data_IF_476116853187
#
_entry.id   IF_476116853187
#
_cell.length_a   1.000
_cell.length_b   1.000
_cell.length_c   1.000
_cell.angle_alpha   90.00
_cell.angle_beta   90.00
_cell.angle_gamma   90.00
#
_symmetry.space_group_name_H-M   'P 1'
#
loop_
_entity.id
_entity.type
_entity.pdbx_description
1 polymer ?
#
# COMPACT_ATOMS: atom_id res chain seq x y z
N UNK A 1 9.05 17.14 -5.13
CA UNK A 1 8.44 16.44 -3.51
C UNK A 1 9.07 15.47 -2.94
N UNK A 2 9.75 15.07 -1.85
CA UNK A 2 10.75 14.23 -1.69
C UNK A 2 9.96 13.22 -1.35
N UNK A 3 10.41 11.88 -1.74
CA UNK A 3 9.98 10.77 -1.62
C UNK A 3 9.80 9.98 -0.23
N UNK A 4 11.17 10.11 0.68
CA UNK A 4 11.04 9.82 1.91
C UNK A 4 9.73 10.78 2.71
N UNK A 5 9.42 12.07 2.17
CA UNK A 5 8.61 12.21 3.33
C UNK A 5 7.45 12.18 2.75
N UNK A 6 6.87 11.56 1.54
CA UNK A 6 5.48 11.55 0.90
C UNK A 6 5.33 9.20 1.55
N UNK A 7 6.19 8.67 1.54
CA UNK A 7 6.18 7.43 2.20
C UNK A 7 6.08 7.41 3.43
N UNK A 8 6.84 8.51 4.07
CA UNK A 8 7.26 8.13 5.96
C UNK A 8 5.25 8.72 6.30
N UNK A 9 4.33 9.37 5.54
CA UNK A 9 3.34 10.32 6.32
C UNK A 9 1.85 9.39 5.80
N UNK A 10 2.42 8.48 4.39
CA UNK A 10 1.32 8.21 3.82
C UNK A 10 1.68 6.68 4.01
N UNK A 11 -0.15 5.53 4.10
CA UNK A 11 -0.11 4.34 3.53
C UNK A 11 -0.31 4.17 2.51
N UNK A 12 0.19 3.12 2.00
CA UNK A 12 -0.11 2.43 0.54
C UNK A 12 -1.39 1.73 1.11
N UNK A 13 -2.73 2.51 0.28
CA UNK A 13 -4.22 2.03 0.53
C UNK A 13 -4.19 0.69 -0.98
N UNK A 14 -3.24 0.30 -1.53
CA UNK A 14 -3.36 -0.69 -2.96
C UNK A 14 -3.08 -1.69 -1.82
N UNK A 15 -2.43 -1.97 -0.93
CA UNK A 15 -1.52 -3.11 0.02
C UNK A 15 -2.47 -4.20 0.07
N UNK A 16 -2.01 -5.59 -0.58
CA UNK A 16 -2.81 -6.68 -0.41
C UNK A 16 -2.92 -6.94 1.42
N UNK A 17 -2.28 -6.26 2.05
CA UNK A 17 -2.41 -6.23 4.06
C UNK A 17 -3.39 -5.69 4.31
N UNK A 18 -3.76 -4.38 3.36
CA UNK A 18 -4.92 -4.13 4.15
C UNK A 18 -6.46 -4.60 3.73
N UNK A 19 -6.69 -5.77 2.78
CA UNK A 19 -7.55 -6.42 1.98
C UNK A 19 -7.38 -6.32 0.41
N UNK A 20 -6.54 -5.15 0.08
CA UNK A 20 -7.17 -4.69 -0.81
C UNK A 20 -7.04 -5.84 -2.24
N UNK A 21 -7.98 -6.05 -2.95
CA UNK A 21 -8.03 -7.04 -4.20
C UNK A 21 -8.26 -5.75 -5.60
N UNK A 22 -7.84 -7.10 -6.71
CA UNK A 22 -8.13 -6.53 -7.86
C UNK A 22 -9.86 -7.38 -8.17
N UNK A 23 -10.85 -6.23 -8.60
CA UNK A 23 -12.32 -6.84 -8.38
C UNK A 23 -12.50 -7.18 -9.93
N UNK A 24 -12.36 -6.03 -11.41
CA UNK A 24 -12.35 -6.43 -12.51
C UNK A 24 -10.98 -5.99 -13.55
N UNK A 25 -10.65 -6.16 -14.66
CA UNK A 25 -9.58 -5.94 -15.74
C UNK A 25 -10.02 -6.35 -16.70
N UNK A 26 -10.34 -5.58 -18.04
CA UNK A 26 -10.21 -5.73 -19.47
C UNK A 26 -9.52 -7.11 -20.20
N UNK A 27 -8.38 -6.50 -19.59
CA UNK A 27 -7.17 -7.70 -19.79
C UNK A 27 -6.30 -8.52 -18.99
N UNK A 28 -5.37 -9.61 -19.28
CA UNK A 28 -4.45 -9.64 -17.91
C UNK A 28 -3.50 -11.08 -18.84
N UNK A 29 -3.22 -11.05 -19.90
CA UNK A 29 -3.20 -12.05 -21.17
C UNK A 29 -1.57 -12.41 -20.99
N UNK A 30 -0.88 -11.70 -21.11
CA UNK A 30 0.79 -11.66 -20.50
C UNK A 30 1.00 -11.43 -18.93
N UNK A 31 0.42 -10.55 -17.89
CA UNK A 31 0.47 -10.34 -16.45
C UNK A 31 -0.34 -10.33 -15.68
N UNK A 32 -0.87 -11.55 -14.77
CA UNK A 32 -1.37 -11.15 -14.22
C UNK A 32 -2.25 -9.68 -13.54
N UNK A 33 -3.46 -9.20 -13.46
CA UNK A 33 -3.05 -7.75 -13.00
C UNK A 33 -3.26 -7.95 -10.88
N UNK A 34 -3.03 -9.09 -10.62
CA UNK A 34 -2.44 -9.03 -9.23
C UNK A 34 -1.30 -8.98 -8.85
N UNK A 35 -0.66 -9.02 -9.66
CA UNK A 35 1.28 -8.27 -9.12
C UNK A 35 1.07 -7.07 -9.31
N UNK A 36 0.41 -5.70 -9.71
CA UNK A 36 0.19 -4.39 -9.28
C UNK A 36 0.27 -3.97 -7.65
N UNK A 37 -0.47 -5.40 -6.96
CA UNK A 37 -0.87 -5.28 -5.68
C UNK A 37 0.22 -5.81 -4.49
N UNK A 38 1.93 -6.14 -5.52
CA UNK A 38 2.86 -6.69 -4.36
C UNK A 38 3.94 -5.83 -3.92
N UNK A 39 3.82 -5.89 -2.70
CA UNK A 39 4.70 -5.19 -1.91
C UNK A 39 6.45 -4.85 -2.20
N UNK A 40 6.59 -6.15 -2.92
CA UNK A 40 8.28 -5.78 -3.18
C UNK A 40 7.94 -5.20 -4.63
N UNK A 41 9.40 -4.81 -4.32
CA UNK A 41 9.81 -3.75 -5.71
C UNK A 41 9.35 -4.94 -7.23
N UNK A 42 9.49 -4.17 -8.52
CA UNK A 42 9.46 -5.26 -9.38
C UNK A 42 11.07 -6.17 -9.63
N UNK A 43 11.06 -7.21 -10.03
CA UNK A 43 12.01 -7.76 -10.34
C UNK A 43 12.03 -8.29 -12.19
N UNK A 44 13.54 -8.40 -12.43
CA UNK A 44 13.43 -8.23 -13.76
C UNK A 44 14.23 -10.17 -13.76
N UNK A 45 13.92 -11.36 -15.08
CA UNK A 45 14.43 -12.76 -14.81
C UNK A 45 14.84 -12.60 -16.13
N UNK A 46 15.72 -12.95 -16.49
CA UNK A 46 16.36 -12.93 -18.02
C UNK A 46 15.86 -14.64 -18.17
N UNK A 47 15.68 -14.91 -19.60
CA UNK A 47 15.60 -16.27 -20.21
C UNK A 47 13.92 -16.82 -19.75
N UNK A 48 13.68 -16.04 -18.79
CA UNK A 48 12.22 -16.26 -18.37
C UNK A 48 11.24 -16.90 -18.69
N UNK A 49 10.06 -17.44 -19.49
CA UNK A 49 9.11 -17.42 -20.07
C UNK A 49 8.04 -18.41 -19.26
N UNK A 50 6.73 -18.10 -19.82
CA UNK A 50 5.52 -18.11 -19.51
C UNK A 50 4.74 -18.96 -21.16
N UNK A 51 3.29 -19.30 -20.45
CA UNK A 51 2.79 -20.11 -21.76
C UNK A 51 2.59 -18.90 -22.71
N UNK A 52 2.48 -17.80 -22.13
CA UNK A 52 1.94 -16.51 -23.15
C UNK A 52 3.07 -15.78 -23.41
N UNK A 53 4.04 -15.65 -22.99
CA UNK A 53 5.04 -15.29 -23.59
C UNK A 53 6.29 -15.40 -22.50
N UNK A 54 6.87 -13.73 -22.86
CA UNK A 54 8.52 -13.36 -21.49
C UNK A 54 8.17 -13.13 -20.68
N UNK A 55 7.87 -13.75 -19.54
CA UNK A 55 7.91 -13.48 -18.14
C UNK A 55 8.09 -12.32 -17.67
N UNK A 56 6.84 -10.98 -17.33
CA UNK A 56 7.13 -9.99 -16.64
C UNK A 56 6.52 -10.05 -15.48
N UNK A 57 7.03 -8.83 -14.32
CA UNK A 57 6.89 -8.88 -12.79
C UNK A 57 5.50 -8.11 -12.33
N UNK A 58 4.87 -7.74 -13.36
CA UNK A 58 3.44 -6.79 -14.17
C UNK A 58 1.97 -7.25 -14.24
N UNK A 59 1.33 -6.57 -14.20
CA UNK A 59 0.03 -6.26 -15.17
C UNK A 59 0.70 -5.92 -16.63
N UNK A 60 0.36 -7.04 -17.50
CA UNK A 60 0.73 -6.86 -18.58
C UNK A 60 -0.69 -7.46 -19.87
N UNK A 61 -1.42 -6.57 -20.86
CA UNK A 61 -2.41 -6.66 -21.61
C UNK A 61 -1.64 -7.12 -22.72
N UNK A 62 -2.80 -7.83 -23.63
CA UNK A 62 -2.04 -7.86 -24.90
C UNK A 62 -2.14 -6.34 -26.06
N UNK A 63 -1.79 -6.30 -26.88
CA UNK A 63 -1.91 -5.09 -28.48
C UNK A 63 -3.41 -4.97 -28.66
N UNK A 64 -3.84 -3.63 -28.15
CA UNK A 64 -5.01 -3.07 -28.41
C UNK A 64 -5.37 -2.47 -30.03
N UNK A 65 -5.88 -3.67 -30.72
CA UNK A 65 -6.17 -3.39 -31.92
C UNK A 65 -7.42 -3.12 -32.51
N UNK A 66 -8.56 -2.72 -31.13
CA UNK A 66 -9.72 -1.73 -31.33
C UNK A 66 -9.58 -0.45 -30.74
N UNK A 67 -10.72 0.24 -31.16
CA UNK A 67 -10.62 1.50 -30.11
C UNK A 67 -10.98 1.47 -29.29
N UNK A 68 -10.47 2.10 -28.09
CA UNK A 68 -10.22 1.99 -26.54
C UNK A 68 -9.23 1.98 -25.52
N UNK A 69 -8.91 1.49 -24.73
CA UNK A 69 -7.90 1.01 -23.34
C UNK A 69 -8.23 0.39 -22.98
N UNK A 70 -7.22 -0.07 -22.11
CA UNK A 70 -7.53 -1.14 -21.18
C UNK A 70 -7.85 -0.46 -19.90
N UNK A 71 -8.22 -1.38 -18.57
CA UNK A 71 -8.39 -0.83 -17.34
C UNK A 71 -8.40 -2.23 -16.58
N UNK A 72 -7.97 -2.34 -14.96
CA UNK A 72 -8.19 -2.70 -14.15
C UNK A 72 -9.21 -1.93 -13.10
N UNK A 73 -9.77 -2.83 -12.41
CA UNK A 73 -10.34 -1.72 -11.29
C UNK A 73 -9.97 -3.07 -9.69
N UNK A 74 -9.97 -2.07 -9.01
CA UNK A 74 -9.59 -2.43 -7.51
C UNK A 74 -10.48 -2.09 -6.64
N UNK A 75 -10.86 -3.04 -5.42
CA UNK A 75 -11.67 -2.76 -4.55
C UNK A 75 -10.53 -2.18 -3.23
N UNK A 76 -10.55 -1.76 -2.53
CA UNK A 76 -9.11 -0.86 -1.32
C UNK A 76 -10.81 -2.25 -0.12
N UNK A 77 -9.65 -2.77 0.25
CA UNK A 77 -9.66 -3.43 1.81
C UNK A 77 -10.28 -2.39 3.42
N UNK A 78 -9.64 -1.05 2.80
CA UNK A 78 -10.00 -0.38 4.07
C UNK A 78 -10.41 1.24 2.76
N UNK A 79 -11.67 1.79 3.54
CA UNK A 79 -11.45 2.66 2.41
C UNK A 79 -10.97 4.32 2.86
N UNK A 80 -10.12 4.82 2.10
CA UNK A 80 -9.08 6.24 2.52
C UNK A 80 -9.05 7.72 1.35
N UNK A 81 -8.43 8.10 2.01
CA UNK A 81 -8.32 9.67 1.19
C UNK A 81 -6.56 9.38 0.77
N UNK A 82 -6.74 9.83 -0.83
CA UNK A 82 -5.77 9.32 -1.83
C UNK A 82 -5.25 10.43 -1.97
N UNK A 83 -3.98 10.73 -1.69
CA UNK A 83 -3.14 11.64 -1.51
C UNK A 83 -2.05 11.98 -2.87
N UNK A 84 -1.43 10.59 -3.13
CA UNK A 84 -0.43 10.42 -4.01
C UNK A 84 -0.84 9.16 -5.33
N UNK A 85 -0.21 8.71 -6.07
CA UNK A 85 -0.23 7.81 -6.63
C UNK A 85 1.25 7.44 -7.46
N UNK A 86 1.52 6.57 -7.05
CA UNK A 86 2.87 5.82 -7.89
C UNK A 86 2.51 5.03 -8.98
N UNK A 87 2.88 4.95 -9.96
CA UNK A 87 2.77 3.89 -11.19
C UNK A 87 3.97 3.61 -11.45
N UNK A 88 4.54 2.58 -11.83
CA UNK A 88 5.54 2.09 -11.89
C UNK A 88 5.69 0.69 -13.51
N UNK A 89 6.57 1.76 -14.52
CA UNK A 89 6.56 0.67 -15.67
C UNK A 89 8.13 0.33 -15.24
N UNK A 90 8.65 -0.44 -14.07
CA UNK A 90 10.21 -1.16 -14.34
C UNK A 90 10.23 -2.12 -14.77
N UNK A 91 11.12 -2.19 -15.97
CA UNK A 91 11.46 -3.29 -16.61
C UNK A 91 10.34 -3.83 -18.28
N UNK A 92 9.27 -2.51 -18.13
CA UNK A 92 8.64 -2.39 -19.45
C UNK A 92 9.07 -1.64 -20.14
N UNK A 93 9.61 -2.11 -21.72
CA UNK A 93 10.67 -1.28 -21.90
C UNK A 93 9.97 -1.49 -23.54
N UNK A 94 9.15 -0.16 -23.97
CA UNK A 94 8.67 -0.59 -25.85
C UNK A 94 6.94 -1.11 -25.46
N UNK A 95 6.78 -1.77 -24.15
CA UNK A 95 5.46 -2.44 -23.91
C UNK A 95 4.97 -1.56 -23.03
N UNK A 96 5.38 -1.15 -22.38
CA UNK A 96 5.04 -0.22 -21.06
C UNK A 96 3.85 0.74 -22.00
N UNK A 97 2.15 1.42 -21.17
CA UNK A 97 1.40 2.01 -21.86
C UNK A 97 2.13 3.28 -22.13
N UNK A 98 1.59 4.00 -23.23
CA UNK A 98 1.90 5.59 -23.61
C UNK A 98 1.38 6.50 -22.26
N UNK A 99 -0.09 6.39 -21.62
CA UNK A 99 -0.45 7.21 -20.86
C UNK A 99 -1.01 6.42 -19.77
N UNK A 100 -1.83 7.16 -18.61
CA UNK A 100 -2.06 6.29 -17.44
C UNK A 100 -3.09 7.33 -17.00
N UNK A 101 -4.64 7.43 -16.37
CA UNK A 101 -4.84 8.16 -15.41
C UNK A 101 -6.20 6.78 -14.63
N UNK A 102 -6.32 7.92 -13.57
CA UNK A 102 -7.35 6.94 -12.24
C UNK A 102 -8.14 7.56 -12.08
N UNK A 103 -9.11 6.50 -12.30
CA UNK A 103 -10.72 7.28 -11.55
C UNK A 103 -11.03 6.48 -9.96
N UNK A 104 -11.41 7.41 -9.20
CA UNK A 104 -12.03 6.45 -7.88
C UNK A 104 -13.55 7.03 -7.36
N UNK A 105 -14.02 5.93 -6.55
CA UNK A 105 -15.31 6.06 -6.29
C UNK A 105 -15.63 5.57 -4.78
N UNK A 106 -16.50 5.98 -4.31
CA UNK A 106 -16.75 5.72 -2.85
C UNK A 106 -18.12 4.91 -3.18
N UNK A 107 -18.12 3.33 -3.89
CA UNK A 107 -19.05 2.48 -3.74
C UNK A 107 -20.34 2.43 -2.51
N UNK A 108 -21.23 2.95 -2.82
CA UNK A 108 -22.17 2.59 -1.83
C UNK A 108 -23.38 2.63 -2.57
N UNK A 109 -24.63 1.78 -1.93
CA UNK A 109 -26.21 1.84 -2.79
C UNK A 109 -26.26 1.08 -3.83
N UNK A 110 -24.89 0.02 -4.20
CA UNK A 110 -25.14 -0.52 -5.75
C UNK A 110 -24.43 0.63 -6.68
N UNK A 111 -24.31 2.22 -6.27
CA UNK A 111 -23.60 2.70 -7.43
C UNK A 111 -22.59 2.92 -6.96
N UNK A 112 -21.75 3.13 -8.96
CA UNK A 112 -20.47 3.81 -8.97
C UNK A 112 -20.51 4.94 -9.40
N UNK A 113 -20.25 5.90 -8.55
CA UNK A 113 -19.79 7.72 -9.10
C UNK A 113 -18.38 7.64 -9.48
N UNK A 114 -18.01 7.71 -10.25
CA UNK A 114 -16.39 7.45 -10.70
C UNK A 114 -16.17 8.67 -10.72
N UNK A 115 -15.03 9.17 -10.13
CA UNK A 115 -14.25 11.00 -10.35
C UNK A 115 -13.06 10.55 -10.71
N UNK A 116 -12.57 11.33 -11.33
CA UNK A 116 -11.37 11.46 -12.21
C UNK A 116 -10.21 11.88 -10.78
N UNK A 117 -8.87 11.01 -10.39
CA UNK A 117 -8.23 11.90 -9.14
C UNK A 117 -6.66 11.98 -9.95
N UNK A 118 -6.79 11.27 -11.35
CA UNK A 118 -5.25 11.55 -12.13
C UNK A 118 -5.46 11.75 -13.03
N UNK A 119 -5.94 12.74 -13.96
CA UNK A 119 -5.88 13.03 -15.72
C UNK A 119 -4.94 12.34 -15.89
N UNK A 120 -5.16 12.01 -17.36
CA UNK A 120 -4.56 11.08 -18.56
C UNK A 120 -2.76 11.99 -18.79
N UNK A 121 -2.05 11.27 -17.78
CA UNK A 121 -0.41 11.32 -18.05
C UNK A 121 0.40 10.92 -19.02
N UNK A 122 1.29 11.13 -19.52
CA UNK A 122 1.97 10.21 -20.20
C UNK A 122 3.46 9.50 -19.34
N UNK A 123 3.49 8.28 -19.52
CA UNK A 123 4.52 7.24 -18.75
C UNK A 123 5.63 7.12 -19.78
N UNK A 124 6.67 6.87 -19.18
CA UNK A 124 8.07 7.04 -19.81
C UNK A 124 8.34 5.41 -19.41
N UNK A 125 8.86 4.63 -19.95
CA UNK A 125 9.35 3.47 -20.24
C UNK A 125 10.42 3.18 -18.85
N UNK A 126 10.80 1.69 -18.02
CA UNK A 126 11.33 1.66 -17.20
C UNK A 126 11.35 2.66 -16.37
N UNK A 127 10.31 3.39 -15.20
CA UNK A 127 10.48 4.37 -14.74
C UNK A 127 9.14 4.47 -13.46
N UNK A 128 10.12 4.77 -12.15
CA UNK A 128 8.97 5.43 -11.77
C UNK A 128 8.35 6.54 -11.45
N UNK A 129 6.55 6.67 -11.77
CA UNK A 129 5.79 7.74 -11.98
C UNK A 129 5.46 8.53 -10.32
N UNK A 130 5.48 9.33 -9.62
CA UNK A 130 4.48 10.27 -8.91
C UNK A 130 3.96 10.88 -9.07
N UNK A 131 2.77 10.94 -8.96
CA UNK A 131 1.51 12.03 -9.46
C UNK A 131 0.27 12.26 -8.02
N UNK A 132 -0.06 13.91 -7.61
CA UNK A 132 -0.65 14.32 -6.30
C UNK A 132 -2.34 14.05 -7.44
N UNK A 133 -2.75 13.49 -6.39
CA UNK A 133 -4.51 13.49 -6.63
C UNK A 133 -4.89 14.16 -6.39
N UNK A 134 -5.80 14.85 -7.66
CA UNK A 134 -7.11 15.67 -8.30
C UNK A 134 -7.79 15.67 -6.96
N UNK A 135 -8.13 14.59 -6.30
CA UNK A 135 -9.32 14.31 -4.74
C UNK A 135 -8.55 14.32 -3.55
N UNK A 136 -8.38 14.94 -2.63
CA UNK A 136 -7.63 14.50 -1.83
C UNK A 136 -8.11 14.79 -0.77
N UNK A 137 -9.16 15.41 -0.48
CA UNK A 137 -10.37 15.38 -0.22
C UNK A 137 -10.87 14.02 0.26
N UNK A 138 -11.53 13.87 -0.57
CA UNK A 138 -13.06 12.46 -0.54
C UNK A 138 -12.44 11.17 -0.17
N UNK A 139 -12.99 10.77 0.31
CA UNK A 139 -12.72 9.21 0.75
C UNK A 139 -13.05 8.62 -0.56
N UNK A 140 -12.26 7.23 -0.77
CA UNK A 140 -12.50 6.23 -1.81
C UNK A 140 -12.33 4.46 -1.41
N UNK A 141 -13.13 3.63 -2.21
CA UNK A 141 -12.85 2.15 -1.80
C UNK A 141 -12.64 1.63 -2.96
N UNK A 142 -13.44 2.44 -4.15
CA UNK A 142 -13.45 1.66 -5.41
C UNK A 142 -11.95 2.73 -6.38
N UNK A 143 -10.74 1.72 -7.13
CA UNK A 143 -10.07 2.25 -7.97
C UNK A 143 -10.11 2.52 -9.27
N UNK A 144 -9.58 2.72 -10.47
CA UNK A 144 -9.77 1.93 -11.44
C UNK A 144 -8.36 3.00 -12.44
N UNK A 145 -7.66 2.05 -12.47
CA UNK A 145 -6.33 2.34 -13.34
C UNK A 145 -6.57 2.28 -14.91
N UNK A 146 -6.72 3.28 -15.61
CA UNK A 146 -7.19 2.85 -17.10
C UNK A 146 -5.48 3.08 -17.47
N UNK A 147 -4.80 2.41 -18.80
CA UNK A 147 -3.76 2.59 -19.50
C UNK A 147 -4.29 2.57 -21.16
N UNK A 148 -3.35 3.16 -21.53
CA UNK A 148 -4.30 4.12 -23.10
C UNK A 148 -2.27 3.78 -24.10
N UNK A 149 -2.65 3.08 -25.00
CA UNK A 149 -4.27 2.07 -25.62
C UNK A 149 -4.07 0.97 -24.22
N UNK A 150 -2.70 0.09 -24.24
CA UNK A 150 -2.69 -1.09 -23.50
C UNK A 150 -1.08 -1.14 -22.85
N UNK A 151 -0.62 -2.26 -22.54
CA UNK A 151 0.66 -1.98 -22.13
C UNK A 151 0.80 -2.87 -20.80
N UNK A 152 1.97 -2.84 -19.96
CA UNK A 152 2.37 -3.05 -19.16
C UNK A 152 3.06 -2.69 -17.66
N UNK A 153 2.04 -2.49 -16.59
CA UNK A 153 2.59 -1.99 -15.21
C UNK A 153 2.88 -2.86 -14.46
N UNK A 154 3.92 -2.21 -13.79
CA UNK A 154 4.93 -3.49 -12.89
C UNK A 154 4.01 -3.17 -11.11
N UNK A 155 3.76 -2.28 -10.69
CA UNK A 155 3.15 -1.77 -9.54
C UNK A 155 2.58 -0.88 -9.71
N UNK A 156 1.31 -0.61 -8.75
CA UNK A 156 0.31 0.64 -8.37
C UNK A 156 0.44 1.03 -6.87
N UNK A 157 0.77 1.76 -6.63
CA UNK A 157 0.29 2.52 -5.14
C UNK A 157 0.02 3.86 -4.96
N UNK A 158 -1.27 3.48 -4.22
CA UNK A 158 -1.93 4.46 -3.92
C UNK A 158 -1.90 5.09 -2.68
N UNK A 159 -1.01 6.30 -2.21
CA UNK A 159 -0.48 6.72 -0.82
C UNK A 159 -1.97 7.55 -0.32
N UNK A 160 -2.01 7.28 0.89
CA UNK A 160 -2.90 8.14 1.47
C UNK A 160 -3.77 7.94 2.90
N UNK A 161 -4.54 7.97 3.23
CA UNK A 161 -4.76 8.08 4.52
C UNK A 161 -6.17 7.50 5.02
N UNK A 162 -5.66 6.13 5.73
CA UNK A 162 -7.55 5.28 5.99
C UNK A 162 -8.41 6.27 6.52
N UNK A 163 -9.37 6.34 6.13
CA UNK A 163 -10.70 6.68 6.86
C UNK A 163 -11.22 5.45 7.80
N UNK A 164 -11.40 5.69 9.15
CA UNK A 164 -11.30 4.97 10.15
C UNK A 164 -12.74 4.94 10.94
N UNK A 165 -13.54 6.00 10.11
CA UNK A 165 -14.60 6.43 10.56
C UNK A 165 -15.61 5.89 10.66
N UNK A 166 -15.65 4.88 9.61
CA UNK A 166 -16.85 3.29 9.27
C UNK A 166 -16.49 2.21 9.89
N UNK A 167 -15.32 2.17 10.04
CA UNK A 167 -14.73 0.65 10.81
C UNK A 167 -15.98 0.79 11.93
N UNK A 168 -16.22 -0.75 11.45
CA UNK A 168 -17.00 -1.71 12.18
C UNK A 168 -16.44 -2.92 13.54
N UNK A 169 -16.06 -2.10 14.80
CA UNK A 169 -15.13 -3.30 15.53
C UNK A 169 -16.16 -4.34 16.00
N UNK A 170 -15.67 -5.30 16.48
CA UNK A 170 -16.09 -6.79 16.96
C UNK A 170 -16.96 -6.44 18.31
N UNK A 171 -17.93 -6.95 18.78
CA UNK A 171 -18.21 -6.74 20.49
C UNK A 171 -17.17 -8.07 21.14
N UNK A 172 -16.38 -8.59 20.30
CA UNK A 172 -15.37 -9.32 21.43
C UNK A 172 -14.21 -8.92 20.79
N UNK A 173 -13.20 -9.54 22.25
CA UNK A 173 -11.61 -9.49 22.13
C UNK A 173 -11.03 -9.45 20.60
N UNK A 174 -9.99 -7.87 20.25
CA UNK A 174 -9.63 -7.79 18.90
C UNK A 174 -8.25 -7.12 18.76
N UNK A 175 -7.84 -7.08 18.45
CA UNK A 175 -5.86 -6.50 18.20
C UNK A 175 -6.66 -5.44 18.41
N UNK A 176 -5.76 -4.17 19.05
CA UNK A 176 -6.04 -2.63 19.23
C UNK A 176 -5.48 -2.42 18.66
N UNK A 177 -3.50 -3.09 18.48
CA UNK A 177 -2.94 -2.73 17.42
C UNK A 177 -3.20 -2.17 15.85
N UNK A 178 -3.97 -3.55 15.71
CA UNK A 178 -3.99 -3.71 13.86
C UNK A 178 -4.26 -2.37 13.37
N UNK A 179 -3.35 -2.35 12.04
CA UNK A 179 -4.26 -0.73 10.96
C UNK A 179 -5.44 -1.28 10.70
N UNK A 180 -6.05 -2.39 10.88
CA UNK A 180 -7.16 -2.53 9.91
C UNK A 180 -8.42 -2.46 11.27
N UNK A 181 -7.74 -2.30 12.47
CA UNK A 181 -8.40 -1.58 13.28
C UNK A 181 -8.69 0.15 13.31
N UNK A 182 -7.95 0.68 12.95
CA UNK A 182 -7.68 2.30 12.72
C UNK A 182 -6.04 2.42 13.58
N UNK A 183 -5.30 1.90 14.10
CA UNK A 183 -4.09 2.53 14.87
C UNK A 183 -3.02 2.85 13.67
N UNK A 184 -2.46 3.84 14.15
CA UNK A 184 -1.16 4.33 13.39
C UNK A 184 0.08 5.03 14.11
N UNK A 185 1.28 5.24 13.74
CA UNK A 185 2.49 5.24 13.92
C UNK A 185 2.22 6.62 14.19
N UNK A 186 2.63 7.62 15.44
CA UNK A 186 2.20 8.67 15.37
C UNK A 186 3.80 9.13 15.53
N UNK A 187 4.85 8.93 16.17
CA UNK A 187 6.38 8.72 16.08
C UNK A 187 7.33 7.46 16.61
N UNK A 188 8.55 7.68 15.83
CA UNK A 188 9.31 6.70 16.37
C UNK A 188 10.73 7.02 16.53
N UNK A 189 11.48 6.35 17.19
CA UNK A 189 12.91 7.52 16.87
C UNK A 189 13.95 6.67 15.98
N UNK A 190 13.68 5.67 15.50
CA UNK A 190 14.24 5.57 14.29
C UNK A 190 13.31 4.60 13.32
N UNK A 191 13.49 4.15 12.31
CA UNK A 191 13.24 3.23 11.49
C UNK A 191 14.15 2.88 10.33
N UNK A 192 15.55 2.37 10.31
CA UNK A 192 16.11 3.16 9.05
C UNK A 192 16.10 1.59 8.18
N UNK A 193 15.99 0.61 9.15
CA UNK A 193 16.37 -0.75 8.00
C UNK A 193 14.66 -1.02 7.83
N UNK A 194 13.99 -1.24 8.47
CA UNK A 194 12.14 -1.66 8.76
C UNK A 194 11.54 -0.43 9.53
N UNK A 195 10.43 -0.39 8.62
CA UNK A 195 9.40 1.22 9.53
C UNK A 195 8.67 0.29 10.42
N UNK A 196 8.27 1.50 10.97
CA UNK A 196 7.06 1.60 12.46
C UNK A 196 6.02 0.73 12.22
N UNK A 197 5.30 1.37 11.14
CA UNK A 197 3.90 0.70 10.50
C UNK A 197 4.10 -0.82 10.04
N UNK A 198 5.08 -1.85 10.12
CA UNK A 198 5.11 -3.20 10.10
C UNK A 198 4.84 -3.79 11.50
N UNK A 199 4.39 -2.94 12.68
CA UNK A 199 4.26 -3.57 14.09
C UNK A 199 2.71 -3.91 13.93
N UNK A 200 1.76 -3.05 13.36
CA UNK A 200 0.46 -2.82 12.97
C UNK A 200 0.01 -3.67 12.04
N UNK A 201 0.89 -4.22 11.09
CA UNK A 201 0.42 -5.44 10.25
C UNK A 201 -0.42 -6.78 10.94
N UNK A 202 -1.01 -6.23 10.48
CA UNK A 202 -2.06 -8.21 11.12
C UNK A 202 -1.63 -9.70 10.43
N UNK A 203 -0.50 -9.61 10.17
CA UNK A 203 -0.38 -11.32 9.64
C UNK A 203 0.96 -11.54 9.89
N UNK A 204 1.30 -12.72 10.28
CA UNK A 204 2.78 -13.10 10.74
C UNK A 204 3.88 -12.81 9.80
N UNK A 205 5.08 -12.24 10.24
CA UNK A 205 6.21 -11.51 9.40
C UNK A 205 6.77 -13.12 8.30
N UNK A 206 7.32 -13.02 7.57
CA UNK A 206 7.39 -13.33 6.39
C UNK A 206 9.22 -13.63 6.44
N UNK A 207 9.53 -12.11 6.74
CA UNK A 207 11.11 -12.38 6.69
C UNK A 207 11.57 -10.71 7.70
N UNK A 208 12.67 -10.15 7.82
CA UNK A 208 12.77 -9.40 8.59
C UNK A 208 12.47 -8.25 8.32
N UNK A 209 12.25 -7.59 6.93
CA UNK A 209 11.82 -6.56 6.27
C UNK A 209 10.45 -5.90 6.02
N UNK A 210 9.43 -7.20 7.43
CA UNK A 210 7.88 -6.96 7.61
C UNK A 210 7.81 -6.99 9.43
N UNK A 211 9.54 -6.27 9.87
CA UNK A 211 9.64 -6.07 11.13
C UNK A 211 9.68 -4.25 11.35
N UNK A 212 9.65 -4.01 12.49
CA UNK A 212 10.24 -2.97 12.75
C UNK A 212 11.72 -2.89 12.84
N UNK A 213 12.73 -2.46 12.36
CA UNK A 213 14.22 -2.46 12.88
C UNK A 213 14.95 -1.53 12.59
N UNK A 214 15.73 -0.49 13.92
CA UNK A 214 16.20 0.41 13.43
C UNK A 214 17.65 0.39 13.45
N UNK A 215 18.19 1.46 13.91
CA UNK A 215 19.96 1.15 13.35
C UNK A 215 20.72 0.90 14.67
N UNK A 216 21.50 0.15 14.70
CA UNK A 216 22.27 -0.08 16.10
C UNK A 216 22.98 0.64 16.37
N UNK A 217 22.08 1.08 17.85
CA UNK A 217 22.96 1.69 19.00
C UNK A 217 23.93 1.82 19.62
N UNK A 218 25.25 2.81 19.76
CA UNK A 218 25.80 2.74 20.14
C UNK A 218 26.21 3.47 21.19
N UNK A 219 25.56 4.06 21.93
CA UNK A 219 25.33 5.27 22.88
C UNK A 219 24.28 4.58 23.82
N UNK A 220 24.30 5.48 25.18
CA UNK A 220 23.25 5.30 26.06
C UNK A 220 21.50 5.48 25.31
N UNK A 221 20.81 5.27 25.97
CA UNK A 221 19.09 5.16 25.91
C UNK A 221 18.90 3.86 25.02
N UNK A 222 17.63 3.97 24.54
CA UNK A 222 16.94 2.69 23.20
C UNK A 222 15.74 3.72 22.70
N UNK A 223 15.42 2.58 21.71
CA UNK A 223 14.79 2.91 20.99
C UNK A 223 13.08 2.73 21.21
N UNK A 224 12.27 3.98 20.70
CA UNK A 224 10.79 3.91 20.79
C UNK A 224 10.22 4.35 19.44
N UNK A 225 9.05 4.09 19.90
CA UNK A 225 7.74 4.31 18.95
C UNK A 225 6.41 4.43 19.78
N UNK A 226 5.64 5.49 19.23
CA UNK A 226 4.52 5.99 19.72
C UNK A 226 3.48 5.52 18.58
N UNK A 227 2.48 4.70 19.56
CA UNK A 227 1.06 4.31 18.32
C UNK A 227 0.09 5.29 18.90
N UNK A 228 -0.63 5.74 18.25
CA UNK A 228 -2.27 6.23 18.65
C UNK A 228 -2.83 4.68 18.17
N UNK A 229 -3.93 3.94 19.27
CA UNK A 229 -5.00 3.47 18.86
C UNK A 229 -5.99 3.75 17.84
N UNK A 230 -6.52 3.27 17.21
CA UNK A 230 -7.94 3.44 16.31
C UNK A 230 -9.00 3.19 17.53
N UNK A 231 -8.93 2.44 18.34
CA UNK A 231 -10.08 2.57 19.26
C UNK A 231 -9.39 2.46 20.52
N UNK A 232 -10.64 3.70 21.50
CA UNK A 232 -10.13 2.90 23.11
C UNK A 232 -10.58 1.55 23.34
N UNK A 233 -9.35 1.35 24.54
CA UNK A 233 -10.08 -0.22 25.04
C UNK A 233 -9.05 -0.83 25.73
N UNK A 234 -9.31 -1.62 27.27
CA UNK A 234 -8.75 -2.69 27.85
C UNK A 234 -7.75 -2.96 27.06
N UNK A 235 -6.35 -3.39 27.65
CA UNK A 235 -5.86 -3.69 27.08
C UNK A 235 -5.18 -5.01 28.32
N UNK A 236 -5.38 -6.61 27.47
CA UNK A 236 -5.99 -7.93 28.48
C UNK A 236 -4.06 -8.65 28.26
N UNK A 237 -3.78 -8.12 26.47
CA UNK A 237 -2.24 -9.03 26.62
C UNK A 237 -1.50 -8.57 25.11
N UNK A 238 -0.60 -8.50 25.75
CA UNK A 238 0.43 -8.21 24.45
C UNK A 238 1.39 -8.91 23.72
N UNK A 239 1.21 -9.60 22.93
CA UNK A 239 1.94 -10.28 21.99
C UNK A 239 3.27 -9.45 21.11
N UNK A 240 4.66 -9.72 21.41
CA UNK A 240 5.79 -9.20 20.90
C UNK A 240 6.26 -10.49 19.81
N UNK A 241 7.05 -10.32 19.01
CA UNK A 241 7.03 -11.15 18.15
C UNK A 241 8.72 -10.36 17.70
N UNK A 242 9.46 -11.24 17.61
CA UNK A 242 11.10 -10.95 16.96
C UNK A 242 11.55 -11.74 15.99
N UNK A 243 10.16 -12.41 15.14
CA UNK A 243 10.38 -13.67 13.79
C UNK A 243 11.84 -13.10 13.18
N UNK A 244 12.46 -13.94 12.84
CA UNK A 244 13.39 -13.58 11.66
C UNK A 244 14.79 -13.07 12.27
N UNK A 245 14.92 -12.19 13.55
CA UNK A 245 15.54 -11.47 13.39
C UNK A 245 16.34 -12.54 15.05
N UNK A 246 17.13 -12.82 14.21
CA UNK A 246 18.53 -13.67 14.93
C UNK A 246 19.99 -12.84 14.94
N UNK A 247 19.88 -12.53 16.41
CA UNK A 247 21.53 -11.59 16.84
C UNK A 247 20.85 -10.13 17.60
N UNK A 248 19.52 -9.73 15.91
CA UNK A 248 19.69 -8.39 15.95
C UNK A 248 18.37 -7.77 16.77
N UNK A 249 17.45 -8.13 17.72
CA UNK A 249 16.26 -8.35 18.31
C UNK A 249 16.98 -7.30 19.96
N UNK A 250 15.74 -6.55 20.07
CA UNK A 250 15.88 -6.09 21.19
C UNK A 250 16.29 -6.62 22.90
N UNK A 251 16.92 -6.71 23.58
CA UNK A 251 17.20 -7.55 24.46
C UNK A 251 16.19 -7.25 25.87
N UNK A 252 15.28 -6.69 25.87
CA UNK A 252 14.23 -6.05 26.06
C UNK A 252 13.30 -5.13 25.94
N UNK A 253 11.95 -5.26 26.26
CA UNK A 253 11.33 -3.75 25.77
C UNK A 253 10.31 -3.77 26.83
N UNK A 254 9.61 -2.22 27.04
CA UNK A 254 8.29 -1.83 27.45
C UNK A 254 7.22 -1.41 26.88
N UNK A 255 6.51 -1.38 27.87
CA UNK A 255 5.03 -0.94 27.40
C UNK A 255 4.27 -0.17 28.16
N UNK A 256 4.08 1.20 27.81
CA UNK A 256 3.34 2.27 28.20
C UNK A 256 2.41 2.64 27.58
N UNK A 257 0.94 2.74 28.88
CA UNK A 257 -0.21 3.26 27.70
C UNK A 257 -0.81 4.68 28.63
N UNK A 258 -1.36 5.66 28.04
CA UNK A 258 -1.82 6.51 28.40
C UNK A 258 -3.47 6.92 27.77
N UNK A 259 -4.29 7.77 28.41
CA UNK A 259 -5.32 8.07 28.25
C UNK A 259 -5.45 9.58 27.65
N UNK A 260 -5.60 10.08 26.77
CA UNK A 260 -5.92 11.57 26.29
C UNK A 260 -7.16 11.82 25.71
N UNK A 261 -7.30 12.48 25.92
CA UNK A 261 -8.76 13.23 25.52
C UNK A 261 -8.53 14.48 24.39
N UNK A 262 -7.55 14.83 24.22
CA UNK A 262 -6.91 15.83 23.04
C UNK A 262 -6.05 15.15 22.23
N UNK A 263 -6.51 15.30 20.97
CA UNK A 263 -5.71 14.63 19.89
C UNK A 263 -4.40 15.05 19.90
N UNK A 264 -4.11 14.25 19.67
CA UNK A 264 -2.33 14.29 19.77
C UNK A 264 -2.26 14.14 17.86
N UNK A 265 -1.58 15.71 17.99
CA UNK A 265 -1.40 15.67 16.38
C UNK A 265 0.22 15.01 16.03
#
# INVERSE_FOLDING_TARGET
MNKKYIQKNYINLCSKVLGTKIHRFSDQFFGSASRLLKEEQPIFKEGVYDKNGKWMDGWETRRKRIKGNDYVTIKLGLPGKINFAEIDTSYFNGNQPEYASIDACYFEKNKFNWVNILSKRKLNPNYLHGFKSQQNNKVFNFIRLNIYPDGGVARLKLLGNLDVSKLKFPNKKFDLLSILNGSKIVACSDEHFGRAENLLLPFKSKNMGNGWETKRRRGSGYDWVIIKLGKTGLIEKFNIETHFFKGNYPSYCSVQGFYSIKNIN
#
